data_IF_810678561611
#
_entry.id   IF_810678561611
#
_cell.length_a   1.000
_cell.length_b   1.000
_cell.length_c   1.000
_cell.angle_alpha   90.00
_cell.angle_beta   90.00
_cell.angle_gamma   90.00
#
_symmetry.space_group_name_H-M   'P 1'
#
loop_
_entity.id
_entity.type
_entity.pdbx_description
1 polymer ?
#
# COMPACT_ATOMS: atom_id res chain seq x y z
N UNK A 1 -17.21 33.27 32.34
CA UNK A 1 -16.74 33.17 31.22
C UNK A 1 -16.50 31.80 30.75
N UNK A 2 -16.47 31.92 28.92
CA UNK A 2 -16.14 30.62 28.29
C UNK A 2 -14.63 30.37 27.95
N UNK A 3 -14.61 29.00 28.32
CA UNK A 3 -13.45 28.29 28.19
C UNK A 3 -13.71 27.69 27.37
N UNK A 4 -13.78 27.90 25.35
CA UNK A 4 -13.60 27.12 24.48
C UNK A 4 -12.01 27.11 23.76
N UNK A 5 -11.71 26.33 24.43
CA UNK A 5 -10.66 25.52 24.24
C UNK A 5 -10.70 24.75 22.78
N UNK A 6 -10.07 25.53 21.78
CA UNK A 6 -9.57 25.11 20.28
C UNK A 6 -9.00 24.13 20.35
N UNK A 7 -9.31 22.64 20.24
CA UNK A 7 -8.77 21.24 19.38
C UNK A 7 -8.12 21.90 17.96
N UNK A 8 -7.22 22.04 17.67
CA UNK A 8 -6.97 22.59 15.94
C UNK A 8 -5.24 22.01 16.18
N UNK A 9 -4.67 21.78 16.16
CA UNK A 9 -3.39 21.34 16.51
C UNK A 9 -2.92 19.98 15.38
N UNK A 10 -3.38 19.48 15.33
CA UNK A 10 -2.96 17.98 14.31
C UNK A 10 -3.08 18.54 12.69
N UNK A 11 -3.25 19.58 12.30
CA UNK A 11 -3.74 19.69 10.80
C UNK A 11 -2.64 19.68 10.32
N UNK A 12 -1.89 20.94 10.89
CA UNK A 12 -0.64 21.25 9.91
C UNK A 12 0.75 20.80 9.86
N UNK A 13 0.67 19.52 11.19
CA UNK A 13 1.91 18.51 11.00
C UNK A 13 1.58 17.90 9.71
N UNK A 14 0.53 17.51 9.02
CA UNK A 14 0.13 16.31 7.58
C UNK A 14 0.75 17.16 6.51
N UNK A 15 0.26 18.70 6.22
CA UNK A 15 -0.07 19.21 5.63
C UNK A 15 1.52 19.02 5.46
N UNK A 16 2.48 19.59 6.64
CA UNK A 16 3.85 20.00 6.35
C UNK A 16 4.82 18.43 5.67
N UNK A 17 4.89 17.44 6.03
CA UNK A 17 4.88 16.01 6.28
C UNK A 17 4.42 15.75 5.01
N UNK A 18 3.04 15.94 4.33
CA UNK A 18 3.24 15.84 2.61
C UNK A 18 3.80 16.59 1.81
N UNK A 19 4.02 17.69 2.04
CA UNK A 19 5.17 19.03 1.39
C UNK A 19 6.64 18.01 1.53
N UNK A 20 7.33 17.64 2.77
CA UNK A 20 8.34 16.91 3.11
C UNK A 20 8.39 15.52 2.04
N UNK A 21 8.02 14.40 1.69
CA UNK A 21 7.36 13.63 1.02
C UNK A 21 7.28 13.93 -0.63
N UNK A 22 6.71 14.86 -0.37
CA UNK A 22 6.80 15.21 -1.92
C UNK A 22 8.20 15.93 -2.59
N UNK A 23 8.93 16.66 -1.78
CA UNK A 23 10.04 17.30 -1.76
C UNK A 23 11.06 16.15 -2.04
N UNK A 24 11.06 15.16 -1.40
CA UNK A 24 11.69 13.69 -1.19
C UNK A 24 11.42 13.03 -2.79
N UNK A 25 10.43 13.15 -3.84
CA UNK A 25 10.06 12.44 -4.35
C UNK A 25 11.34 13.19 -5.65
N UNK A 26 11.45 14.27 -5.90
CA UNK A 26 12.27 14.98 -6.74
C UNK A 26 14.31 13.93 -6.69
N UNK A 27 14.21 13.47 -6.01
CA UNK A 27 15.42 12.76 -5.91
C UNK A 27 15.39 11.14 -6.00
N UNK A 28 13.98 10.83 -5.82
CA UNK A 28 13.66 9.50 -5.53
C UNK A 28 13.57 8.96 -7.64
N UNK A 29 13.98 7.33 -7.77
CA UNK A 29 14.10 7.14 -8.84
C UNK A 29 13.06 5.76 -8.58
N UNK A 30 11.33 6.07 -8.96
CA UNK A 30 10.23 4.75 -8.88
C UNK A 30 10.89 3.58 -9.46
N UNK A 31 10.85 2.46 -9.65
CA UNK A 31 11.05 1.45 -10.38
C UNK A 31 10.20 1.13 -11.62
N UNK A 32 9.27 1.90 -11.48
CA UNK A 32 8.24 2.19 -12.83
C UNK A 32 8.59 3.48 -13.48
N UNK A 33 9.19 3.16 -14.60
CA UNK A 33 10.08 4.74 -14.89
C UNK A 33 9.02 5.53 -15.63
N UNK A 34 9.31 6.95 -15.19
CA UNK A 34 8.49 8.38 -15.33
C UNK A 34 7.82 7.88 -17.13
N UNK A 35 8.26 7.55 -18.12
CA UNK A 35 7.55 7.53 -19.15
C UNK A 35 6.35 6.90 -19.46
N UNK A 36 6.12 5.93 -18.23
CA UNK A 36 5.32 4.92 -18.50
C UNK A 36 4.10 5.48 -18.08
N UNK A 37 4.20 6.26 -16.84
CA UNK A 37 3.38 6.89 -15.65
C UNK A 37 2.77 7.87 -16.92
N UNK A 38 3.48 8.74 -17.36
CA UNK A 38 3.04 9.68 -17.88
C UNK A 38 2.87 9.47 -19.16
N UNK A 39 2.54 8.14 -20.31
CA UNK A 39 2.09 7.72 -20.73
C UNK A 39 0.22 7.20 -20.60
N UNK A 40 0.40 6.50 -19.30
CA UNK A 40 -0.81 6.38 -18.83
C UNK A 40 -1.78 7.55 -18.53
N UNK A 41 -1.21 8.54 -17.96
CA UNK A 41 -1.54 9.74 -17.48
C UNK A 41 -1.78 10.40 -18.58
N UNK A 42 -1.11 10.63 -19.79
CA UNK A 42 -1.64 10.94 -21.36
C UNK A 42 -3.21 10.31 -21.90
N UNK A 43 -3.01 9.12 -21.44
CA UNK A 43 -4.48 8.39 -22.02
C UNK A 43 -5.40 8.40 -21.36
N UNK A 44 -5.43 8.88 -19.74
CA UNK A 44 -6.23 8.78 -18.85
C UNK A 44 -7.01 10.55 -19.22
N UNK A 45 -6.10 11.34 -19.90
CA UNK A 45 -6.37 12.95 -20.29
C UNK A 45 -6.56 14.09 -19.16
N UNK A 46 -5.05 13.11 -18.50
CA UNK A 46 -4.25 14.42 -17.36
C UNK A 46 -2.73 14.14 -17.81
N UNK A 47 -2.30 15.39 -18.16
CA UNK A 47 -1.13 15.70 -18.34
C UNK A 47 -0.37 16.73 -17.67
N UNK A 48 0.85 16.21 -16.79
CA UNK A 48 1.37 17.47 -15.52
C UNK A 48 2.84 17.19 -16.16
N UNK A 49 3.09 18.25 -16.39
CA UNK A 49 4.71 18.80 -16.65
C UNK A 49 5.45 18.50 -14.58
N UNK A 50 5.06 17.99 -13.88
CA UNK A 50 5.39 18.21 -12.70
C UNK A 50 5.82 16.81 -12.50
N UNK A 51 7.09 16.20 -12.33
CA UNK A 51 7.99 15.00 -12.24
C UNK A 51 7.44 14.22 -10.74
N UNK A 52 6.96 15.53 -9.87
CA UNK A 52 6.86 14.75 -8.35
C UNK A 52 5.66 14.33 -8.39
N UNK A 53 4.66 14.68 -9.28
CA UNK A 53 3.48 13.49 -9.30
C UNK A 53 3.30 12.85 -9.81
N UNK A 54 4.28 12.73 -11.18
CA UNK A 54 4.62 11.58 -11.73
C UNK A 54 5.09 10.14 -11.32
N UNK A 55 6.06 10.53 -9.91
CA UNK A 55 6.69 9.46 -9.45
C UNK A 55 6.10 9.14 -8.10
N UNK A 56 5.18 10.34 -7.94
CA UNK A 56 3.66 9.86 -6.47
C UNK A 56 3.01 8.92 -7.03
N UNK A 57 2.51 8.93 -8.23
CA UNK A 57 1.58 7.82 -9.09
C UNK A 57 2.49 6.96 -9.10
N UNK A 58 3.47 6.93 -9.41
CA UNK A 58 4.31 5.46 -9.61
C UNK A 58 4.94 4.71 -7.97
N UNK A 59 4.95 5.50 -7.06
CA UNK A 59 5.16 4.61 -5.71
C UNK A 59 3.45 4.23 -5.27
N UNK A 60 2.70 5.27 -5.41
CA UNK A 60 1.30 5.05 -5.38
C UNK A 60 0.82 3.40 -5.87
N UNK A 61 1.34 3.36 -6.93
CA UNK A 61 1.04 1.95 -8.03
C UNK A 61 2.06 0.99 -7.56
N UNK A 62 2.99 1.13 -6.81
CA UNK A 62 4.14 0.33 -6.74
C UNK A 62 3.58 -0.20 -4.99
N UNK A 63 3.30 0.86 -4.22
CA UNK A 63 2.34 0.35 -3.25
C UNK A 63 0.85 -0.67 -3.14
N UNK A 64 0.22 -0.04 -4.46
CA UNK A 64 -1.15 -1.15 -4.52
C UNK A 64 -0.56 -2.44 -4.85
N UNK A 65 0.80 -2.80 -5.72
CA UNK A 65 0.53 -3.88 -6.33
C UNK A 65 1.58 -4.98 -4.86
N UNK A 66 2.18 -4.13 -3.95
CA UNK A 66 2.71 -4.41 -2.94
C UNK A 66 1.73 -4.77 -2.21
N UNK A 67 0.90 -4.34 -1.41
CA UNK A 67 -0.27 -4.78 -0.39
C UNK A 67 -0.87 -5.90 -1.55
N UNK A 68 -1.54 -5.95 -2.91
CA UNK A 68 -2.17 -7.01 -3.65
C UNK A 68 -1.12 -8.24 -3.30
N UNK A 69 -0.30 -8.18 -3.33
CA UNK A 69 0.76 -9.51 -3.37
C UNK A 69 1.11 -9.89 -2.12
N UNK A 70 0.94 -8.66 -1.03
CA UNK A 70 0.96 -9.35 0.26
C UNK A 70 -0.03 -9.93 0.82
N UNK A 71 -1.28 -9.70 0.61
CA UNK A 71 -2.39 -9.74 1.05
C UNK A 71 -2.81 -11.61 -0.12
N UNK A 72 -2.66 -11.84 -1.39
CA UNK A 72 -2.44 -12.91 -1.67
C UNK A 72 -1.53 -13.79 -0.91
N UNK A 73 -0.55 -13.61 -0.68
CA UNK A 73 0.58 -14.14 0.00
C UNK A 73 0.02 -14.91 1.34
N UNK A 74 -0.47 -13.81 2.45
CA UNK A 74 -1.01 -14.31 3.41
C UNK A 74 -2.11 -14.66 3.48
N UNK A 75 -2.91 -14.85 2.38
CA UNK A 75 -3.91 -15.92 2.18
C UNK A 75 -3.45 -17.01 1.56
N UNK A 76 -2.82 -17.33 0.41
CA UNK A 76 -1.99 -18.62 0.24
C UNK A 76 -1.22 -19.43 1.90
N UNK A 77 -0.65 -18.85 2.18
CA UNK A 77 0.74 -19.14 3.25
C UNK A 77 0.01 -19.64 4.14
N UNK A 78 -1.50 -18.70 4.99
CA UNK A 78 -2.23 -18.87 6.05
C UNK A 78 -2.90 -19.87 5.66
N UNK A 79 -3.45 -20.23 4.65
CA UNK A 79 -4.92 -21.60 4.80
C UNK A 79 -3.64 -22.66 4.45
N UNK A 80 -2.21 -22.71 4.57
CA UNK A 80 -1.12 -23.68 4.10
C UNK A 80 -0.98 -23.74 5.97
N UNK A 81 -0.50 -22.92 6.42
CA UNK A 81 -0.56 -23.84 7.53
C UNK A 81 -1.80 -23.63 8.61
N UNK A 82 -2.91 -23.08 8.30
CA UNK A 82 -4.06 -23.45 9.52
C UNK A 82 -4.57 -24.76 8.75
N UNK A 83 -4.80 -25.19 7.46
CA UNK A 83 -5.62 -26.27 7.36
C UNK A 83 -4.20 -27.66 7.20
N UNK A 84 -3.54 -27.77 7.24
CA UNK A 84 -2.93 -28.46 7.31
C UNK A 84 -2.72 -29.06 8.65
N UNK A 85 -2.68 -28.71 9.87
CA UNK A 85 -3.06 -29.51 11.16
C UNK A 85 -4.31 -29.79 11.27
N UNK A 86 -5.37 -28.88 10.77
CA UNK A 86 -6.97 -29.70 10.91
C UNK A 86 -7.16 -30.95 10.28
N UNK A 87 -6.37 -30.76 8.78
CA UNK A 87 -6.49 -32.09 7.92
C UNK A 87 -5.52 -33.17 8.28
N UNK A 88 -4.38 -33.24 9.40
CA UNK A 88 -3.57 -34.32 10.10
C UNK A 88 -4.74 -34.52 11.38
N UNK A 89 -4.92 -33.73 12.07
CA UNK A 89 -5.84 -34.26 13.19
C UNK A 89 -7.39 -34.70 13.02
N UNK A 90 -7.78 -34.49 11.92
CA UNK A 90 -8.71 -35.03 11.41
C UNK A 90 -8.43 -36.73 10.96
N UNK A 91 -7.55 -37.03 10.54
CA UNK A 91 -6.64 -38.00 9.94
C UNK A 91 -6.35 -38.84 11.59
N UNK A 92 -5.82 -38.44 12.34
CA UNK A 92 -5.42 -39.14 13.89
C UNK A 92 -7.12 -40.04 14.26
N UNK A 93 -8.09 -38.98 13.97
CA UNK A 93 -9.44 -39.43 14.63
C UNK A 93 -9.91 -40.87 14.10
N UNK A 94 -9.55 -41.10 12.77
CA UNK A 94 -10.02 -42.35 12.13
C UNK A 94 -8.93 -43.48 12.05
N UNK A 95 -7.83 -43.29 12.61
CA UNK A 95 -6.89 -44.75 12.89
C UNK A 95 -7.25 -45.35 14.48
N UNK A 96 -7.95 -44.72 15.25
CA UNK A 96 -7.87 -44.92 16.82
C UNK A 96 -9.34 -45.91 16.92
N UNK A 97 -10.43 -46.30 15.83
CA UNK A 97 -11.21 -47.35 15.83
C UNK A 97 -11.06 -48.49 14.83
N UNK A 98 -9.77 -49.29 15.35
CA UNK A 98 -9.52 -50.23 14.36
C UNK A 98 -8.23 -51.00 15.67
#
# INVERSE_FOLDING_TARGET
MNHNRQSNDGKHDDDSALSDFLASLMDYTPTIPDELVEHYLAKSGFQCPDVRLIRLVAVATQKFVAEVANDALQYGTKYFLTFIPLCVFSMKEQNSVA
#
